data_IF_822374287816
#
_entry.id   IF_822374287816
#
_cell.length_a   1.000
_cell.length_b   1.000
_cell.length_c   1.000
_cell.angle_alpha   90.00
_cell.angle_beta   90.00
_cell.angle_gamma   90.00
#
_symmetry.space_group_name_H-M   'P 1'
#
loop_
_entity.id
_entity.type
_entity.pdbx_description
1 polymer ?
#
# COMPACT_ATOMS: atom_id res chain seq x y z
N UNK A 1 18.73 22.30 10.58
CA UNK A 1 18.64 20.66 10.78
C UNK A 1 17.10 20.55 10.51
N UNK A 2 15.91 21.20 10.48
CA UNK A 2 14.40 21.38 10.23
C UNK A 2 14.03 20.91 9.06
N UNK A 3 14.35 21.69 8.25
CA UNK A 3 14.05 21.60 6.61
C UNK A 3 14.87 20.09 6.03
N UNK A 4 16.11 19.62 5.98
CA UNK A 4 16.35 18.04 5.65
C UNK A 4 15.42 17.09 5.87
N UNK A 5 15.03 17.07 7.09
CA UNK A 5 14.16 16.06 7.60
C UNK A 5 13.12 16.11 6.77
N UNK A 6 12.16 16.88 7.05
CA UNK A 6 11.31 17.32 5.83
C UNK A 6 10.96 16.82 4.49
N UNK A 7 12.31 18.07 4.30
CA UNK A 7 12.55 17.53 2.70
C UNK A 7 13.01 15.66 2.35
N UNK A 8 13.47 15.62 3.00
CA UNK A 8 13.97 14.30 3.30
C UNK A 8 12.34 13.23 3.09
N UNK A 9 11.55 13.33 4.06
CA UNK A 9 10.02 12.53 4.15
C UNK A 9 9.50 12.39 2.62
N UNK A 10 9.90 13.89 1.62
CA UNK A 10 8.89 14.20 0.89
C UNK A 10 9.51 13.64 -0.60
N UNK A 11 10.93 13.57 -0.62
CA UNK A 11 11.75 12.88 -1.66
C UNK A 11 11.53 11.22 -1.29
N UNK A 12 11.29 10.54 -0.05
CA UNK A 12 11.04 9.34 0.09
C UNK A 12 9.28 8.88 -0.31
N UNK A 13 8.55 9.90 -0.27
CA UNK A 13 7.30 9.73 -0.74
C UNK A 13 7.34 10.25 -2.38
N UNK A 14 8.07 10.80 -2.73
CA UNK A 14 8.39 10.67 -4.32
C UNK A 14 8.93 9.69 -5.01
N UNK A 15 9.82 8.75 -4.08
CA UNK A 15 10.13 7.89 -4.99
C UNK A 15 9.07 6.54 -4.46
N UNK A 16 8.17 6.59 -3.82
CA UNK A 16 7.22 5.39 -3.55
C UNK A 16 6.15 5.73 -4.58
N UNK A 17 6.15 6.53 -5.02
CA UNK A 17 4.51 7.15 -5.77
C UNK A 17 4.88 7.44 -7.51
N UNK A 18 5.63 8.78 -7.52
CA UNK A 18 6.67 9.13 -8.82
C UNK A 18 7.74 8.34 -9.12
N UNK A 19 8.46 7.91 -8.48
CA UNK A 19 9.83 7.53 -9.59
C UNK A 19 10.01 5.90 -9.08
N UNK A 20 8.63 5.58 -8.41
CA UNK A 20 9.03 3.83 -8.53
C UNK A 20 8.60 3.06 -9.77
N UNK A 21 9.57 2.77 -10.11
CA UNK A 21 10.09 2.11 -11.33
C UNK A 21 10.42 0.11 -11.10
N UNK A 22 10.16 0.16 -10.03
CA UNK A 22 9.80 -1.04 -9.35
C UNK A 22 8.83 -2.27 -10.41
N UNK A 23 9.67 -3.42 -10.94
CA UNK A 23 8.55 -4.33 -11.41
C UNK A 23 8.15 -5.27 -10.71
N UNK A 24 6.59 -5.16 -10.78
CA UNK A 24 5.90 -6.16 -9.63
C UNK A 24 5.60 -7.11 -10.97
N UNK A 25 5.67 -8.64 -10.17
CA UNK A 25 5.50 -9.78 -10.50
C UNK A 25 4.89 -10.85 -9.69
N UNK A 26 3.98 -12.02 -9.82
CA UNK A 26 3.47 -12.79 -8.94
C UNK A 26 4.19 -13.17 -7.48
N UNK A 27 5.51 -13.60 -8.52
CA UNK A 27 6.64 -14.13 -7.38
C UNK A 27 6.66 -12.94 -6.37
N UNK A 28 6.58 -11.80 -6.16
CA UNK A 28 7.13 -10.95 -5.56
C UNK A 28 5.85 -11.19 -4.07
N UNK A 29 5.29 -11.72 -4.04
CA UNK A 29 4.06 -12.15 -3.22
C UNK A 29 3.69 -13.74 -2.80
N UNK A 30 4.07 -13.93 -1.59
CA UNK A 30 4.21 -15.61 -1.54
C UNK A 30 2.92 -16.28 -1.85
N UNK A 31 3.28 -17.16 -2.37
CA UNK A 31 2.28 -17.87 -2.80
C UNK A 31 1.37 -17.97 -3.70
N UNK A 32 1.95 -16.77 -4.35
CA UNK A 32 0.34 -15.79 -5.47
C UNK A 32 0.42 -16.60 -7.05
N UNK A 33 2.13 -16.81 -7.11
CA UNK A 33 2.38 -17.29 -8.58
C UNK A 33 1.68 -18.94 -8.77
N UNK A 34 2.19 -19.41 -7.77
CA UNK A 34 1.36 -21.16 -7.44
C UNK A 34 0.05 -20.85 -7.61
N UNK A 35 -0.75 -19.92 -6.77
CA UNK A 35 -2.51 -19.82 -6.53
C UNK A 35 -3.26 -19.54 -7.97
N UNK A 36 -1.81 -18.95 -9.05
CA UNK A 36 -3.00 -18.17 -9.90
C UNK A 36 -2.39 -19.37 -11.32
N UNK A 37 -1.39 -20.41 -11.26
CA UNK A 37 -1.42 -21.27 -12.03
C UNK A 37 -2.83 -22.57 -11.16
N UNK A 38 -2.97 -22.42 -10.21
CA UNK A 38 -4.06 -23.57 -9.87
C UNK A 38 -5.51 -23.25 -10.28
N UNK A 39 -5.37 -21.67 -10.34
CA UNK A 39 -6.91 -21.26 -10.79
C UNK A 39 -6.90 -21.80 -12.50
N UNK A 40 -8.48 -21.66 -12.88
CA UNK A 40 -9.00 -21.72 -14.29
C UNK A 40 -8.19 -20.16 -14.88
N UNK A 41 -7.59 -20.78 -16.45
CA UNK A 41 -6.98 -19.63 -17.09
C UNK A 41 -8.00 -18.18 -16.69
N UNK A 42 -6.93 -16.72 -15.95
CA UNK A 42 -7.54 -15.68 -16.10
C UNK A 42 -8.81 -15.61 -14.92
N UNK A 43 -8.76 -16.57 -14.16
CA UNK A 43 -9.60 -16.37 -12.67
C UNK A 43 -8.87 -15.96 -11.76
N UNK A 44 -9.43 -15.25 -10.64
CA UNK A 44 -8.48 -14.50 -9.43
C UNK A 44 -8.72 -15.65 -8.20
N UNK A 45 -7.31 -16.40 -7.61
CA UNK A 45 -7.34 -17.34 -6.37
C UNK A 45 -8.43 -16.86 -5.54
N UNK A 46 -9.25 -17.84 -5.26
CA UNK A 46 -10.11 -17.71 -4.05
C UNK A 46 -9.84 -16.85 -2.63
N UNK A 47 -8.82 -17.17 -2.39
CA UNK A 47 -8.21 -16.49 -1.18
C UNK A 47 -8.38 -14.85 -1.30
N UNK A 48 -8.06 -14.59 -2.70
CA UNK A 48 -8.41 -13.13 -2.86
C UNK A 48 -9.66 -12.80 -3.31
N UNK A 49 -10.96 -13.47 -3.79
CA UNK A 49 -12.05 -12.61 -4.68
C UNK A 49 -12.73 -12.23 -3.76
N UNK A 50 -12.73 -11.91 -2.02
CA UNK A 50 -13.48 -10.96 -1.30
C UNK A 50 -12.76 -9.70 -1.43
N UNK A 51 -11.64 -9.42 -1.70
CA UNK A 51 -10.66 -8.38 -1.90
C UNK A 51 -11.21 -7.81 -3.23
N UNK A 52 -11.01 -8.76 -4.40
CA UNK A 52 -11.78 -8.27 -6.18
C UNK A 52 -12.83 -7.47 -5.40
N UNK A 53 -13.60 -7.73 -5.24
CA UNK A 53 -15.09 -7.54 -4.95
C UNK A 53 -15.34 -6.49 -4.42
N UNK A 54 -14.52 -6.11 -3.21
CA UNK A 54 -14.35 -4.83 -2.54
C UNK A 54 -13.75 -4.16 -3.34
N UNK A 55 -12.50 -3.75 -3.88
CA UNK A 55 -12.28 -3.34 -4.80
C UNK A 55 -12.78 -2.36 -6.22
N UNK A 56 -13.66 -3.78 -6.53
CA UNK A 56 -14.57 -3.49 -7.60
C UNK A 56 -15.25 -2.51 -7.06
N UNK A 57 -16.35 -2.97 -5.75
CA UNK A 57 -17.15 -2.16 -5.46
C UNK A 57 -16.99 -0.26 -5.39
N UNK A 58 -15.49 -0.18 -4.37
CA UNK A 58 -15.02 0.98 -4.09
C UNK A 58 -14.48 1.55 -5.75
N UNK A 59 -14.19 0.94 -6.64
CA UNK A 59 -13.85 1.20 -8.22
C UNK A 59 -14.83 2.28 -8.82
N UNK A 60 -16.36 1.76 -7.65
CA UNK A 60 -17.59 2.23 -9.03
C UNK A 60 -17.70 1.62 -10.59
N UNK A 61 -16.67 0.78 -10.67
CA UNK A 61 -17.04 -0.07 -12.27
C UNK A 61 -18.24 -0.72 -12.28
N UNK A 62 -19.27 0.26 -13.17
CA UNK A 62 -20.19 -0.45 -14.04
C UNK A 62 -19.57 -1.62 -15.31
N UNK A 63 -19.97 -2.43 -15.55
CA UNK A 63 -19.18 -3.90 -15.97
C UNK A 63 -18.87 -3.72 -17.77
N UNK A 64 -19.19 -2.68 -17.98
CA UNK A 64 -19.24 -2.49 -18.97
C UNK A 64 -18.26 -1.75 -20.13
N UNK A 65 -17.08 -1.56 -19.68
CA UNK A 65 -16.19 -0.55 -20.20
C UNK A 65 -14.58 -1.05 -19.88
N UNK A 66 -14.23 -2.56 -20.73
CA UNK A 66 -12.81 -2.82 -20.93
C UNK A 66 -12.12 -3.01 -19.47
N UNK A 67 -12.43 -3.84 -19.19
CA UNK A 67 -12.44 -5.11 -18.02
C UNK A 67 -10.48 -4.70 -17.52
N UNK A 68 -10.54 -4.41 -16.45
CA UNK A 68 -9.15 -3.77 -16.70
C UNK A 68 -8.10 -4.91 -16.34
N UNK A 69 -6.99 -4.46 -16.53
CA UNK A 69 -5.88 -5.58 -16.71
C UNK A 69 -5.88 -6.67 -15.30
N UNK A 70 -6.58 -7.84 -15.74
CA UNK A 70 -6.71 -8.79 -14.86
C UNK A 70 -5.55 -8.99 -13.75
N UNK A 71 -4.48 -9.29 -14.21
CA UNK A 71 -3.31 -9.11 -13.66
C UNK A 71 -3.12 -8.35 -12.80
N UNK A 72 -3.36 -7.30 -12.83
CA UNK A 72 -2.75 -6.02 -12.15
C UNK A 72 -3.98 -5.97 -11.34
N UNK A 73 -4.94 -6.44 -11.10
CA UNK A 73 -6.03 -6.57 -10.18
C UNK A 73 -5.49 -7.75 -9.52
N UNK A 74 -5.48 -8.79 -9.70
CA UNK A 74 -4.64 -10.06 -8.93
C UNK A 74 -3.34 -9.40 -7.88
N UNK A 75 -2.61 -8.37 -8.84
CA UNK A 75 -1.75 -7.93 -8.36
C UNK A 75 -2.26 -7.30 -7.15
N UNK A 76 -2.85 -6.01 -7.21
CA UNK A 76 -3.39 -5.31 -6.55
C UNK A 76 -4.17 -5.99 -4.56
N UNK A 77 -4.91 -7.09 -5.29
CA UNK A 77 -5.34 -7.89 -4.49
C UNK A 77 -4.35 -8.56 -3.68
N UNK A 78 -3.20 -9.05 -3.50
CA UNK A 78 -2.92 -9.26 -2.73
C UNK A 78 -1.73 -9.02 -2.19
N UNK A 79 -1.58 -7.73 -3.09
CA UNK A 79 -1.12 -6.28 -1.85
C UNK A 79 -1.46 -6.23 -0.44
N UNK A 80 -2.81 -5.74 -0.74
CA UNK A 80 -4.21 -5.84 0.29
C UNK A 80 -4.01 -6.30 1.21
N UNK A 81 -4.15 -8.42 0.72
CA UNK A 81 -4.22 -9.00 1.21
C UNK A 81 -2.51 -9.05 2.73
N UNK A 82 -1.91 -9.20 1.88
CA UNK A 82 -0.38 -8.89 2.71
C UNK A 82 -0.31 -7.63 3.51
N UNK A 83 -1.21 -6.47 3.25
CA UNK A 83 -1.35 -5.85 4.12
C UNK A 83 -2.06 -5.88 5.50
N UNK A 84 -3.09 -7.05 5.16
CA UNK A 84 -4.02 -7.72 6.01
C UNK A 84 -3.05 -8.63 6.89
N UNK A 85 -1.89 -8.94 6.65
CA UNK A 85 -1.24 -9.83 7.67
C UNK A 85 -0.17 -9.16 8.22
N UNK A 86 0.24 -7.71 8.21
CA UNK A 86 0.87 -6.98 8.87
C UNK A 86 0.57 -6.25 10.07
N UNK A 87 0.40 -6.88 11.48
CA UNK A 87 -0.33 -5.61 12.40
C UNK A 87 1.27 -5.14 12.94
N UNK A 88 0.50 -3.74 12.87
CA UNK A 88 1.40 -2.73 13.15
C UNK A 88 2.21 -2.59 11.75
N UNK A 89 3.16 -1.41 12.09
CA UNK A 89 4.37 -0.95 10.69
C UNK A 89 5.67 -1.40 11.10
N UNK A 90 5.99 -1.79 12.46
CA UNK A 90 7.12 -2.23 13.13
C UNK A 90 8.02 -3.34 12.18
N UNK A 91 7.16 -4.32 11.87
CA UNK A 91 7.51 -5.80 10.79
C UNK A 91 7.82 -5.14 9.22
N UNK A 92 7.30 -3.85 9.12
CA UNK A 92 7.27 -4.00 7.40
C UNK A 92 8.74 -3.17 6.89
N UNK A 93 9.17 -3.12 5.63
CA UNK A 93 10.59 -2.83 5.62
C UNK A 93 10.54 -1.65 4.41
N UNK A 94 11.60 -0.96 3.54
CA UNK A 94 11.29 -0.16 2.66
C UNK A 94 10.98 -0.99 1.37
N UNK A 95 11.77 -1.93 1.16
CA UNK A 95 11.38 -2.41 -0.06
C UNK A 95 10.21 -3.05 -0.19
N UNK A 96 9.23 -3.78 0.63
CA UNK A 96 7.61 -4.31 1.11
C UNK A 96 7.13 -2.78 0.56
N UNK A 97 7.25 -1.69 0.99
CA UNK A 97 5.98 -0.45 0.53
C UNK A 97 6.43 0.00 -0.31
N UNK A 98 7.97 -0.23 -1.20
CA UNK A 98 8.04 0.12 -2.39
C UNK A 98 7.27 -1.30 -3.51
N UNK A 99 7.18 -2.07 -3.02
CA UNK A 99 6.47 -3.27 -3.89
C UNK A 99 5.02 -2.81 -4.07
N UNK A 100 4.79 -2.38 -2.97
CA UNK A 100 3.14 -2.13 -2.77
C UNK A 100 2.82 -0.71 -3.83
N UNK A 101 3.84 0.09 -3.48
CA UNK A 101 3.87 1.23 -4.03
C UNK A 101 3.79 0.81 -5.39
N UNK A 102 4.54 0.15 -6.30
CA UNK A 102 4.63 -0.10 -7.58
C UNK A 102 3.47 -1.05 -8.19
N UNK A 103 2.51 -1.70 -7.24
CA UNK A 103 1.59 -2.32 -7.24
C UNK A 103 0.39 -1.33 -7.41
N UNK A 104 0.18 -1.01 -7.12
CA UNK A 104 -0.44 0.92 -7.11
C UNK A 104 -0.47 1.66 -7.95
N UNK A 105 0.97 1.57 -9.02
CA UNK A 105 1.04 2.34 -10.24
C UNK A 105 0.48 1.86 -10.97
N UNK A 106 1.03 0.25 -10.98
CA UNK A 106 0.43 -0.74 -12.49
C UNK A 106 -0.80 -0.85 -12.34
N UNK A 107 -1.73 -0.71 -11.18
CA UNK A 107 -3.56 -0.77 -11.25
C UNK A 107 -3.80 0.39 -11.50
N UNK A 108 -3.29 1.61 -11.31
CA UNK A 108 -3.41 3.15 -11.96
C UNK A 108 -3.05 3.08 -13.91
N UNK A 109 -2.09 2.57 -14.23
CA UNK A 109 -1.28 2.25 -15.34
C UNK A 109 -2.86 1.35 -16.25
N UNK A 110 -3.47 0.55 -15.29
CA UNK A 110 -4.19 -0.08 -16.16
C UNK A 110 -5.49 0.59 -15.96
N UNK A 111 -5.99 1.66 -15.28
CA UNK A 111 -7.03 2.04 -15.67
C UNK A 111 -8.09 2.28 -14.51
N UNK A 112 -7.39 1.59 -13.23
CA UNK A 112 -8.61 1.24 -12.31
C UNK A 112 -7.86 2.94 -11.34
N UNK A 113 -9.29 3.17 -10.63
CA UNK A 113 -9.88 4.54 -9.71
C UNK A 113 -9.11 4.09 -8.34
N UNK A 114 -8.09 4.25 -7.92
CA UNK A 114 -7.21 3.17 -7.05
C UNK A 114 -6.30 4.51 -5.98
N UNK A 115 -7.22 5.69 -6.21
CA UNK A 115 -6.69 7.11 -5.11
C UNK A 115 -7.48 6.81 -3.69
N UNK A 116 -8.18 5.99 -3.28
CA UNK A 116 -8.63 4.99 -2.28
C UNK A 116 -7.23 4.59 -1.42
N UNK A 117 -6.55 3.54 -2.74
CA UNK A 117 -5.24 2.88 -2.36
C UNK A 117 -4.19 3.93 -2.37
N UNK A 118 -4.12 5.02 -2.86
CA UNK A 118 -2.63 6.13 -2.59
C UNK A 118 -2.77 6.66 -1.60
N UNK A 119 -4.51 6.78 -1.02
CA UNK A 119 -4.28 7.81 0.23
C UNK A 119 -4.07 6.85 1.70
N UNK A 120 -4.30 5.52 1.18
CA UNK A 120 -4.40 4.63 2.39
C UNK A 120 -2.44 3.93 2.19
N UNK A 121 -1.98 3.88 1.60
CA UNK A 121 -0.79 3.45 0.84
C UNK A 121 0.24 4.76 1.60
N UNK A 122 -0.14 5.86 1.61
CA UNK A 122 0.30 7.05 1.91
C UNK A 122 0.41 7.08 3.73
N UNK A 123 -0.92 6.75 4.30
CA UNK A 123 -1.22 6.82 5.82
C UNK A 123 -0.16 5.82 6.31
N UNK A 124 0.11 4.54 5.72
CA UNK A 124 1.07 3.65 5.93
C UNK A 124 2.69 4.09 6.12
N UNK A 125 2.51 4.92 5.05
CA UNK A 125 4.18 5.57 4.83
C UNK A 125 4.28 6.53 5.88
N UNK A 126 3.65 7.11 6.09
CA UNK A 126 3.73 8.18 7.60
C UNK A 126 3.97 7.47 8.83
N UNK A 127 2.77 6.33 9.06
CA UNK A 127 2.95 5.46 10.18
C UNK A 127 4.56 4.83 10.00
N UNK A 128 5.26 4.17 8.97
CA UNK A 128 6.69 3.64 8.75
C UNK A 128 7.41 4.75 9.11
N UNK A 129 7.20 5.93 9.03
CA UNK A 129 8.34 7.17 9.21
C UNK A 129 8.11 7.65 10.78
N UNK A 130 6.86 7.55 11.26
CA UNK A 130 6.40 7.66 12.58
C UNK A 130 7.78 6.62 13.64
N UNK A 131 6.96 5.35 12.81
CA UNK A 131 7.77 4.38 14.18
C UNK A 131 9.10 4.51 13.87
N UNK A 132 10.03 5.07 13.04
CA UNK A 132 11.51 5.28 13.04
C UNK A 132 11.45 5.91 13.98
N UNK A 133 11.10 7.44 13.41
CA UNK A 133 10.67 8.71 14.73
C UNK A 133 10.87 8.29 16.34
N UNK A 134 9.97 7.32 16.68
CA UNK A 134 9.83 7.07 18.19
C UNK A 134 11.27 6.22 18.15
N UNK A 135 11.89 5.88 17.03
CA UNK A 135 13.38 4.74 17.74
C UNK A 135 14.52 5.57 17.67
N UNK A 136 14.46 7.28 17.51
CA UNK A 136 16.08 7.83 17.18
C UNK A 136 16.04 8.89 18.43
N UNK A 137 15.09 8.97 18.82
CA UNK A 137 14.80 9.80 20.33
C UNK A 137 14.88 11.31 20.17
N UNK A 138 13.80 11.47 20.78
CA UNK A 138 13.15 13.28 20.56
C UNK A 138 14.08 14.50 20.98
N UNK A 139 15.09 14.69 19.72
CA UNK A 139 16.11 15.64 20.23
C UNK A 139 15.58 16.99 19.53
N UNK A 140 15.29 17.94 20.21
CA UNK A 140 14.90 19.34 20.13
C UNK A 140 13.94 19.59 19.12
N UNK A 141 13.53 20.55 19.85
CA UNK A 141 12.03 21.35 19.12
C UNK A 141 12.14 22.07 17.78
N UNK A 142 11.38 21.64 16.93
CA UNK A 142 11.14 22.86 15.44
C UNK A 142 11.04 21.63 14.79
N UNK A 143 9.36 20.95 14.99
CA UNK A 143 8.90 20.42 13.05
C UNK A 143 7.37 19.56 13.83
N UNK A 144 6.62 20.06 14.73
CA UNK A 144 5.36 19.50 15.21
C UNK A 144 4.78 19.12 14.46
N UNK A 145 4.88 19.48 13.35
CA UNK A 145 2.98 18.74 12.06
C UNK A 145 3.33 18.19 11.31
N UNK A 146 4.18 17.78 11.07
CA UNK A 146 4.46 16.22 9.71
C UNK A 146 4.88 15.22 10.99
N UNK A 147 5.87 15.01 12.31
CA UNK A 147 6.03 14.06 13.20
C UNK A 147 5.00 13.80 13.72
N UNK A 148 4.03 14.73 13.88
CA UNK A 148 2.27 14.33 14.34
C UNK A 148 1.95 13.69 13.43
N UNK A 149 1.74 14.25 12.47
CA UNK A 149 1.15 13.47 11.28
C UNK A 149 1.81 11.94 11.23
N UNK A 150 2.97 11.73 10.95
CA UNK A 150 3.96 10.88 11.39
C UNK A 150 3.38 9.90 12.55
N UNK A 151 3.29 9.96 13.84
CA UNK A 151 3.43 9.43 15.10
C UNK A 151 1.79 9.37 15.40
N UNK A 152 0.85 10.39 14.50
CA UNK A 152 -0.75 9.80 14.81
C UNK A 152 -1.14 8.73 13.63
N UNK A 153 -0.81 8.76 12.67
CA UNK A 153 -0.41 7.41 11.49
C UNK A 153 -0.01 6.39 12.18
N UNK A 154 1.41 6.20 12.76
CA UNK A 154 1.52 5.06 13.58
C UNK A 154 0.46 4.63 14.51
N UNK A 155 -0.21 5.49 15.59
CA UNK A 155 -1.12 5.12 16.23
C UNK A 155 -1.96 4.82 15.77
N UNK A 156 -2.69 5.20 14.78
CA UNK A 156 -3.66 4.47 14.26
C UNK A 156 -3.79 3.09 13.49
N UNK A 157 -2.48 2.30 13.80
CA UNK A 157 -2.56 1.06 13.50
C UNK A 157 -1.92 0.05 14.76
N UNK A 158 -1.85 0.76 15.70
CA UNK A 158 -1.50 0.06 16.94
C UNK A 158 -2.09 -0.77 16.67
N UNK A 159 -1.68 -2.41 16.85
CA UNK A 159 -2.65 -3.52 17.36
C UNK A 159 -3.61 -4.17 16.02
N UNK A 160 -3.35 -3.39 14.96
CA UNK A 160 -4.62 -3.24 13.80
C UNK A 160 -3.56 -3.75 12.72
N UNK A 161 -4.16 -4.35 11.77
CA UNK A 161 -3.47 -4.75 10.74
C UNK A 161 -3.24 -3.58 9.47
N UNK A 162 -2.17 -3.57 8.77
CA UNK A 162 -2.13 -2.00 8.23
C UNK A 162 -2.93 -2.04 6.74
N UNK A 163 -4.10 -3.11 7.06
CA UNK A 163 -5.45 -2.64 5.62
C UNK A 163 -5.92 -1.77 6.68
N UNK A 164 -6.45 -1.68 7.94
CA UNK A 164 -7.44 -1.29 8.73
C UNK A 164 -8.08 -0.35 8.02
N UNK A 165 -9.12 -0.05 7.56
CA UNK A 165 -10.06 1.07 7.16
C UNK A 165 -9.66 1.95 5.85
N UNK A 166 -9.22 0.88 4.80
CA UNK A 166 -8.92 0.92 3.69
C UNK A 166 -10.28 0.97 2.87
N UNK A 167 -11.69 -0.33 3.21
CA UNK A 167 -12.23 -0.11 2.48
C UNK A 167 -13.30 0.64 3.72
N UNK A 168 -13.60 1.73 3.64
CA UNK A 168 -14.23 2.37 4.41
C UNK A 168 -16.10 1.51 3.71
N UNK A 169 -16.85 1.23 4.91
CA UNK A 169 -18.17 0.49 4.72
C UNK A 169 -18.93 1.71 5.43
#
# INVERSE_FOLDING_TARGET
MSAFKQRYIVELEKMLFVENKKTVKFSNFQCLEEAVLETANGEIPKYLQDIACKIKNACGTKETENVPNINALILLCAAIHEMDQYMGVELLNWDRLLTWGATYNKAKDAGFKVEFIEKHLKKIWYAFIGSYLKTCGNNGNTELKMMEKCLSAEESFQGKPLSHGLFSQ
#
